data_IF_351646740783
#
_entry.id   IF_351646740783
#
_cell.length_a   1.000
_cell.length_b   1.000
_cell.length_c   1.000
_cell.angle_alpha   90.00
_cell.angle_beta   90.00
_cell.angle_gamma   90.00
#
_symmetry.space_group_name_H-M   'P 1'
#
loop_
_entity.id
_entity.type
_entity.pdbx_description
1 polymer ?
#
# COMPACT_ATOMS: atom_id res chain seq x y z
N UNK A 1 -59.18 -10.60 51.23
CA UNK A 1 -58.68 -9.52 50.16
C UNK A 1 -57.05 -9.96 50.10
N UNK A 2 -56.99 -11.07 50.74
CA UNK A 2 -55.04 -11.24 49.70
C UNK A 2 -54.94 -12.61 48.40
N UNK A 3 -55.93 -12.84 48.20
CA UNK A 3 -55.90 -13.41 46.63
C UNK A 3 -55.31 -12.35 45.96
N UNK A 4 -55.95 -11.20 45.32
CA UNK A 4 -55.54 -10.18 44.37
C UNK A 4 -54.25 -9.79 44.46
N UNK A 5 -53.74 -9.65 45.62
CA UNK A 5 -52.30 -9.02 45.67
C UNK A 5 -51.21 -9.47 45.18
N UNK A 6 -51.27 -11.43 45.58
CA UNK A 6 -50.54 -12.46 45.27
C UNK A 6 -50.61 -12.16 43.36
N UNK A 7 -51.57 -12.20 42.74
CA UNK A 7 -51.23 -11.90 41.30
C UNK A 7 -51.21 -10.77 40.52
N UNK A 8 -50.87 -9.53 41.51
CA UNK A 8 -50.70 -8.43 40.75
C UNK A 8 -49.05 -8.52 40.97
N UNK A 9 -48.54 -9.09 42.24
CA UNK A 9 -46.60 -9.36 42.44
C UNK A 9 -46.28 -10.77 41.41
N UNK A 10 -47.29 -11.32 40.79
CA UNK A 10 -46.59 -12.35 39.98
C UNK A 10 -46.73 -12.00 38.20
N UNK A 11 -47.67 -10.89 38.46
CA UNK A 11 -47.84 -10.22 36.64
C UNK A 11 -46.18 -9.13 37.00
N UNK A 12 -46.19 -8.49 38.06
CA UNK A 12 -45.05 -7.22 38.11
C UNK A 12 -43.25 -8.38 37.64
N UNK A 13 -43.88 -9.46 38.60
CA UNK A 13 -42.56 -9.96 38.34
C UNK A 13 -42.27 -10.32 36.87
N UNK A 14 -43.22 -11.38 36.44
CA UNK A 14 -42.99 -11.62 35.28
C UNK A 14 -42.61 -10.64 34.14
N UNK A 15 -43.73 -9.52 33.92
CA UNK A 15 -42.99 -8.81 33.42
C UNK A 15 -41.64 -7.78 33.48
N UNK A 16 -41.32 -8.03 34.86
CA UNK A 16 -39.80 -7.72 35.16
C UNK A 16 -39.08 -8.23 34.53
N UNK A 17 -39.05 -9.75 35.01
CA UNK A 17 -38.06 -11.04 34.00
C UNK A 17 -38.10 -10.72 32.76
N UNK A 18 -39.43 -10.52 31.89
CA UNK A 18 -39.30 -10.21 30.43
C UNK A 18 -38.73 -9.08 30.13
N UNK A 19 -38.81 -7.64 31.02
CA UNK A 19 -38.51 -6.67 30.11
C UNK A 19 -37.12 -6.75 30.60
N UNK A 20 -36.11 -7.49 31.57
CA UNK A 20 -34.77 -7.85 32.02
C UNK A 20 -33.91 -8.59 30.78
N UNK A 21 -34.42 -9.65 30.14
CA UNK A 21 -34.72 -10.29 29.00
C UNK A 21 -34.55 -9.93 27.78
N UNK A 22 -35.49 -8.92 27.76
CA UNK A 22 -35.70 -8.60 26.72
C UNK A 22 -34.37 -7.81 26.17
N UNK A 23 -34.15 -6.78 27.39
CA UNK A 23 -32.64 -5.82 27.26
C UNK A 23 -31.73 -6.29 27.50
N UNK A 24 -31.73 -7.70 28.18
CA UNK A 24 -30.22 -8.45 28.06
C UNK A 24 -30.12 -9.09 26.40
N UNK A 25 -31.24 -9.25 25.49
CA UNK A 25 -31.26 -9.73 24.12
C UNK A 25 -30.54 -8.54 23.42
N UNK A 26 -31.60 -7.32 23.81
CA UNK A 26 -31.21 -6.32 22.79
C UNK A 26 -29.69 -5.81 22.92
N UNK A 27 -29.09 -5.72 23.86
CA UNK A 27 -27.54 -6.16 24.61
C UNK A 27 -26.67 -6.56 23.49
N UNK A 28 -27.02 -7.94 23.40
CA UNK A 28 -26.23 -8.85 23.03
C UNK A 28 -26.59 -8.84 21.72
N UNK A 29 -27.80 -8.36 20.72
CA UNK A 29 -27.83 -7.97 19.57
C UNK A 29 -27.13 -6.97 18.91
N UNK A 30 -26.77 -5.95 19.42
CA UNK A 30 -26.19 -4.80 19.41
C UNK A 30 -24.07 -5.35 19.54
N UNK A 31 -24.19 -5.76 20.16
CA UNK A 31 -22.50 -6.17 20.06
C UNK A 31 -22.27 -7.20 19.28
N UNK A 32 -23.01 -8.48 18.87
CA UNK A 32 -23.29 -9.55 18.23
C UNK A 32 -23.31 -9.54 16.23
N UNK A 33 -24.15 -8.40 15.99
CA UNK A 33 -24.13 -8.09 14.74
C UNK A 33 -22.86 -7.53 14.22
N UNK A 34 -22.51 -6.69 14.83
CA UNK A 34 -20.91 -5.98 14.74
C UNK A 34 -20.19 -6.77 14.45
N UNK A 35 -19.42 -7.87 15.75
CA UNK A 35 -18.82 -8.86 16.05
C UNK A 35 -18.92 -9.60 14.61
N UNK A 36 -20.40 -10.44 14.47
CA UNK A 36 -20.42 -11.35 12.81
C UNK A 36 -20.30 -10.75 11.74
N UNK A 37 -20.57 -9.58 11.37
CA UNK A 37 -20.16 -8.61 10.47
C UNK A 37 -18.59 -8.11 10.28
N UNK A 38 -18.11 -8.37 11.34
CA UNK A 38 -16.19 -7.83 11.48
C UNK A 38 -15.72 -9.58 10.77
N UNK A 39 -16.44 -10.69 11.32
CA UNK A 39 -15.96 -12.53 10.90
C UNK A 39 -16.40 -12.15 9.33
N UNK A 40 -17.39 -12.23 9.03
CA UNK A 40 -17.59 -11.93 7.61
C UNK A 40 -17.07 -11.11 7.36
N UNK A 41 -16.69 -9.81 7.04
CA UNK A 41 -15.78 -9.06 6.25
C UNK A 41 -13.95 -9.84 6.49
N UNK A 42 -13.76 -10.04 7.53
CA UNK A 42 -12.60 -11.35 7.38
C UNK A 42 -12.43 -12.57 6.54
N UNK A 43 -13.95 -13.07 6.76
CA UNK A 43 -14.01 -14.47 5.68
C UNK A 43 -14.18 -14.26 4.36
N UNK A 44 -14.45 -12.84 4.52
CA UNK A 44 -14.51 -12.85 2.60
C UNK A 44 -13.34 -11.81 2.18
N UNK A 45 -12.88 -11.28 2.88
CA UNK A 45 -11.13 -10.37 2.78
C UNK A 45 -10.60 -11.70 2.41
N UNK A 46 -10.62 -12.95 3.13
CA UNK A 46 -9.57 -14.13 2.88
C UNK A 46 -9.71 -14.78 1.95
N UNK A 47 -11.04 -14.84 1.38
CA UNK A 47 -11.39 -15.53 0.50
C UNK A 47 -11.86 -14.65 -1.01
N UNK A 48 -11.26 -13.23 -0.63
CA UNK A 48 -11.02 -12.46 -1.60
C UNK A 48 -10.32 -12.78 -3.03
N UNK A 49 -8.95 -13.15 -3.38
CA UNK A 49 -8.60 -13.80 -4.49
C UNK A 49 -9.49 -14.66 -5.04
N UNK A 50 -10.35 -15.66 -4.71
CA UNK A 50 -11.09 -17.17 -5.20
C UNK A 50 -11.96 -16.13 -5.90
N UNK A 51 -12.86 -15.30 -5.08
CA UNK A 51 -13.98 -14.85 -5.76
C UNK A 51 -13.44 -13.82 -6.80
N UNK A 52 -12.14 -13.66 -7.04
CA UNK A 52 -11.96 -12.53 -7.80
C UNK A 52 -11.23 -13.38 -9.16
N UNK A 53 -10.31 -14.65 -8.64
CA UNK A 53 -10.17 -15.39 -9.68
C UNK A 53 -10.72 -15.40 -11.02
N UNK A 54 -12.36 -15.96 -11.35
CA UNK A 54 -13.11 -15.70 -12.48
C UNK A 54 -13.15 -14.37 -13.37
N UNK A 55 -12.57 -13.36 -12.67
CA UNK A 55 -13.06 -11.82 -13.45
C UNK A 55 -11.77 -11.35 -13.91
N UNK A 56 -10.70 -11.94 -12.60
CA UNK A 56 -9.50 -10.89 -13.02
C UNK A 56 -8.55 -12.29 -12.30
N UNK A 57 -7.08 -12.33 -13.32
CA UNK A 57 -6.23 -12.78 -13.33
C UNK A 57 -4.84 -12.29 -12.89
N UNK A 58 -3.70 -13.23 -12.04
CA UNK A 58 -2.35 -12.73 -11.57
C UNK A 58 -1.00 -13.28 -11.86
N UNK A 59 0.10 -12.72 -11.61
CA UNK A 59 0.74 -13.28 -12.19
C UNK A 59 1.26 -13.28 -13.16
N UNK A 60 0.58 -11.92 -14.33
CA UNK A 60 1.14 -11.59 -15.57
C UNK A 60 2.08 -10.19 -15.56
N UNK A 61 1.82 -9.39 -14.24
CA UNK A 61 2.84 -7.83 -14.45
C UNK A 61 1.98 -7.46 -13.39
N UNK A 62 2.21 -5.82 -13.48
CA UNK A 62 1.25 -4.82 -12.30
C UNK A 62 1.05 -3.79 -12.68
N UNK A 63 -0.47 -3.75 -13.11
CA UNK A 63 -1.45 -3.12 -14.09
C UNK A 63 -1.50 -1.95 -13.34
N UNK A 64 -1.22 -0.78 -14.30
CA UNK A 64 -1.24 0.61 -13.82
C UNK A 64 -2.99 1.14 -13.47
N UNK A 65 -2.85 1.36 -12.11
CA UNK A 65 -4.35 2.10 -12.25
C UNK A 65 -4.53 3.74 -12.26
N UNK A 66 -3.26 4.14 -11.57
CA UNK A 66 -3.05 5.43 -11.55
C UNK A 66 -2.03 6.02 -11.95
N UNK A 67 -1.69 7.21 -12.41
CA UNK A 67 -0.72 7.87 -12.38
C UNK A 67 -0.74 9.55 -12.07
N UNK A 68 0.36 10.02 -11.23
CA UNK A 68 0.49 11.73 -10.83
C UNK A 68 0.50 12.55 -12.04
N UNK A 69 -0.39 13.19 -12.07
CA UNK A 69 -0.25 14.14 -13.33
C UNK A 69 0.90 14.93 -13.40
N UNK A 70 1.17 15.33 -12.42
CA UNK A 70 3.09 16.38 -12.62
C UNK A 70 4.12 15.67 -12.10
N UNK A 71 3.69 13.97 -12.47
CA UNK A 71 5.26 13.09 -11.86
C UNK A 71 5.81 12.69 -13.45
N UNK A 72 7.40 12.63 -13.44
CA UNK A 72 8.15 12.20 -14.40
C UNK A 72 7.58 10.19 -15.42
N UNK A 73 6.98 9.97 -14.52
CA UNK A 73 6.08 8.90 -15.43
C UNK A 73 4.78 9.45 -15.61
N UNK A 74 3.97 10.43 -15.76
CA UNK A 74 3.23 11.06 -16.77
C UNK A 74 3.36 11.52 -18.15
N UNK A 75 2.81 11.38 -19.28
CA UNK A 75 3.42 12.02 -20.59
C UNK A 75 3.34 11.09 -21.82
N UNK A 76 3.85 11.60 -22.80
CA UNK A 76 3.71 11.04 -24.22
C UNK A 76 4.62 9.79 -24.22
N UNK A 77 5.37 9.71 -23.43
CA UNK A 77 6.21 8.27 -23.46
C UNK A 77 6.69 7.72 -21.79
N UNK A 78 5.20 7.94 -21.03
CA UNK A 78 4.86 8.00 -19.98
C UNK A 78 4.11 6.42 -19.61
N UNK A 79 3.72 6.11 -18.53
CA UNK A 79 3.26 5.11 -17.79
C UNK A 79 1.35 5.77 -17.99
N UNK A 80 0.45 4.92 -18.84
CA UNK A 80 -0.84 5.20 -18.62
C UNK A 80 -1.60 4.11 -18.08
N UNK A 81 -2.76 4.64 -17.26
CA UNK A 81 -3.99 3.65 -16.79
C UNK A 81 -4.17 2.64 -17.90
N UNK A 82 -4.06 1.15 -17.31
CA UNK A 82 -4.81 0.51 -17.77
C UNK A 82 -2.85 -0.36 -18.56
N UNK A 83 -2.30 -0.05 -18.55
CA UNK A 83 -0.58 -0.23 -19.12
C UNK A 83 -0.13 -1.69 -17.71
N UNK A 84 0.42 -2.82 -18.94
CA UNK A 84 0.54 -3.94 -17.78
C UNK A 84 2.57 -3.66 -17.54
N UNK A 85 2.65 -3.27 -16.46
CA UNK A 85 4.17 -3.28 -15.97
C UNK A 85 4.67 -4.85 -16.13
N UNK A 86 5.77 -5.28 -16.95
CA UNK A 86 6.28 -6.74 -16.78
C UNK A 86 7.54 -6.43 -16.32
N UNK A 87 8.58 -5.73 -16.90
CA UNK A 87 9.65 -5.14 -16.11
C UNK A 87 10.55 -4.17 -15.87
N UNK A 88 11.28 -4.68 -14.46
CA UNK A 88 12.11 -2.97 -14.57
C UNK A 88 13.35 -3.48 -14.73
N UNK A 89 14.21 -3.08 -16.11
CA UNK A 89 15.53 -3.37 -16.17
C UNK A 89 15.17 -4.82 -16.66
N UNK A 90 16.26 -5.38 -15.58
CA UNK A 90 16.28 -6.34 -15.66
C UNK A 90 15.93 -7.61 -14.98
N UNK A 91 14.87 -6.53 -13.96
CA UNK A 91 14.04 -7.70 -12.74
C UNK A 91 12.46 -7.74 -13.60
N UNK A 92 12.09 -8.81 -13.51
CA UNK A 92 10.87 -9.45 -13.69
C UNK A 92 9.83 -9.06 -12.70
N UNK A 93 9.00 -8.55 -13.44
CA UNK A 93 7.35 -8.14 -12.24
C UNK A 93 5.99 -8.91 -12.72
N UNK A 94 5.61 -9.64 -11.44
CA UNK A 94 4.66 -10.62 -12.23
C UNK A 94 3.78 -10.20 -11.30
N UNK A 95 4.13 -9.22 -9.89
CA UNK A 95 2.95 -9.05 -9.06
C UNK A 95 3.67 -7.38 -8.77
N UNK A 96 2.98 -6.59 -7.97
CA UNK A 96 3.11 -5.13 -7.13
C UNK A 96 3.88 -5.55 -6.26
N UNK A 97 4.24 -6.43 -5.30
CA UNK A 97 4.97 -7.30 -4.47
C UNK A 97 6.85 -6.93 -5.13
N UNK A 98 7.03 -7.81 -6.56
CA UNK A 98 8.13 -7.75 -7.29
C UNK A 98 8.42 -6.53 -7.84
N UNK A 99 7.39 -5.76 -8.47
CA UNK A 99 7.68 -4.32 -8.46
C UNK A 99 8.35 -3.35 -7.34
N UNK A 100 7.90 -3.47 -6.03
CA UNK A 100 8.46 -3.18 -4.79
C UNK A 100 9.78 -3.54 -4.74
N UNK A 101 10.03 -5.08 -4.67
CA UNK A 101 11.67 -6.02 -4.90
C UNK A 101 12.47 -5.06 -5.97
N UNK A 102 11.85 -5.09 -6.67
CA UNK A 102 13.00 -4.34 -7.81
C UNK A 102 13.04 -3.22 -7.63
N UNK A 103 12.38 -2.44 -7.62
CA UNK A 103 12.77 -1.14 -7.22
C UNK A 103 13.50 -0.73 -6.08
N UNK A 104 13.04 -1.56 -4.88
CA UNK A 104 14.50 -1.69 -3.84
C UNK A 104 16.01 -1.88 -4.04
N UNK A 105 15.73 -3.11 -5.36
CA UNK A 105 17.04 -3.36 -5.12
C UNK A 105 17.77 -2.40 -6.63
N UNK A 106 17.08 -2.11 -7.15
CA UNK A 106 17.83 -0.81 -7.76
C UNK A 106 18.55 0.51 -6.98
N UNK A 107 17.54 0.92 -6.13
CA UNK A 107 18.13 1.61 -5.03
C UNK A 107 19.40 1.22 -3.82
N UNK A 108 19.40 0.27 -3.73
CA UNK A 108 20.69 -0.25 -3.39
C UNK A 108 21.65 -0.57 -4.09
N UNK A 109 21.67 -0.94 -5.68
CA UNK A 109 22.97 -1.55 -6.38
C UNK A 109 23.58 -0.05 -7.00
N UNK A 110 24.42 -0.49 -7.30
CA UNK A 110 25.00 0.54 -7.74
C UNK A 110 23.74 1.13 -9.72
N UNK A 111 24.29 2.16 -10.24
CA UNK A 111 24.00 2.44 -11.57
C UNK A 111 24.23 1.05 -12.40
N UNK A 112 23.73 0.74 -13.28
CA UNK A 112 23.54 -0.48 -14.68
C UNK A 112 24.29 0.66 -15.99
N UNK A 113 25.08 0.03 -16.60
CA UNK A 113 25.58 0.84 -17.46
C UNK A 113 24.92 -0.41 -18.97
N UNK A 114 25.21 0.59 -20.48
CA UNK A 114 24.68 -0.24 -21.50
C UNK A 114 26.05 -0.73 -22.51
N UNK A 115 25.91 -1.66 -22.95
CA UNK A 115 26.94 -2.04 -23.39
C UNK A 115 26.82 -1.24 -25.68
N UNK A 116 27.59 -0.44 -25.53
CA UNK A 116 27.56 0.19 -26.74
C UNK A 116 28.97 -0.08 -28.07
N UNK A 117 28.59 -0.33 -29.18
CA UNK A 117 29.83 -0.16 -29.83
C UNK A 117 30.94 0.23 -30.07
N UNK A 118 32.16 0.44 -30.12
CA UNK A 118 33.15 1.26 -29.91
C UNK A 118 33.37 2.42 -31.18
N UNK A 119 32.86 1.65 -32.00
CA UNK A 119 32.67 2.30 -33.50
C UNK A 119 31.48 3.73 -33.05
N UNK A 120 30.35 3.58 -32.66
CA UNK A 120 29.56 4.78 -32.48
C UNK A 120 30.28 5.52 -31.66
N UNK A 121 31.24 5.12 -30.58
CA UNK A 121 31.29 6.06 -29.15
C UNK A 121 32.75 6.80 -30.15
N UNK A 122 33.45 6.34 -31.01
CA UNK A 122 34.46 6.89 -31.85
C UNK A 122 34.22 8.57 -32.66
N UNK A 123 32.79 8.31 -33.43
CA UNK A 123 32.11 8.82 -34.26
C UNK A 123 31.31 10.24 -33.08
N UNK A 124 31.06 9.94 -32.05
CA UNK A 124 30.39 10.97 -31.25
C UNK A 124 31.47 11.25 -29.90
N UNK A 125 32.61 10.93 -29.52
CA UNK A 125 33.67 11.34 -28.70
C UNK A 125 34.23 12.66 -29.06
N UNK A 126 34.32 13.08 -30.47
CA UNK A 126 35.28 14.26 -30.88
C UNK A 126 35.18 15.57 -30.42
N UNK A 127 34.04 15.70 -29.85
CA UNK A 127 33.33 17.58 -29.60
C UNK A 127 32.98 18.03 -28.56
N UNK A 128 33.26 17.11 -26.81
CA UNK A 128 32.13 17.73 -25.84
C UNK A 128 33.37 17.59 -24.85
N UNK A 129 33.90 18.44 -24.11
CA UNK A 129 34.45 19.47 -22.66
C UNK A 129 33.34 18.67 -22.43
N UNK A 130 33.50 17.55 -21.29
CA UNK A 130 32.38 17.88 -20.28
C UNK A 130 32.03 18.78 -18.83
N UNK A 131 31.49 19.44 -18.79
CA UNK A 131 31.30 20.30 -17.84
C UNK A 131 30.44 19.79 -16.55
N UNK A 132 31.85 19.59 -15.03
CA UNK A 132 31.38 19.18 -13.99
C UNK A 132 30.75 20.13 -13.23
N UNK A 133 29.35 19.83 -12.82
CA UNK A 133 28.35 20.28 -11.66
C UNK A 133 28.61 20.12 -10.54
N UNK A 134 28.68 20.94 -9.46
CA UNK A 134 28.56 21.26 -8.06
C UNK A 134 28.44 19.83 -6.91
N UNK A 135 27.45 18.96 -7.64
CA UNK A 135 26.93 17.49 -7.37
C UNK A 135 28.36 16.87 -7.51
N UNK A 136 29.26 17.40 -8.29
CA UNK A 136 30.16 15.90 -9.02
C UNK A 136 29.48 15.29 -10.32
N UNK A 137 28.56 15.88 -10.71
CA UNK A 137 28.34 15.02 -11.91
C UNK A 137 28.69 15.65 -12.78
N UNK A 138 28.81 15.60 -14.08
CA UNK A 138 29.45 15.55 -15.94
C UNK A 138 28.52 15.81 -16.73
N UNK A 139 27.77 16.92 -16.76
CA UNK A 139 27.41 17.05 -18.09
C UNK A 139 28.05 17.45 -19.40
N UNK A 140 27.60 16.69 -20.12
CA UNK A 140 28.02 16.69 -21.80
C UNK A 140 27.07 16.49 -22.74
N UNK A 141 25.90 17.07 -22.26
CA UNK A 141 25.58 17.23 -23.51
C UNK A 141 25.16 18.64 -23.59
N UNK A 142 24.82 19.32 -24.61
CA UNK A 142 24.42 20.63 -24.68
C UNK A 142 22.85 20.50 -25.00
N UNK A 143 22.53 22.26 -24.57
CA UNK A 143 20.71 22.14 -23.68
C UNK A 143 19.52 21.82 -25.00
N UNK A 144 20.41 21.40 -26.17
CA UNK A 144 19.22 21.58 -27.28
C UNK A 144 18.60 20.24 -27.66
N UNK A 145 18.70 19.43 -26.75
CA UNK A 145 18.35 18.33 -26.83
C UNK A 145 17.61 17.70 -25.10
N UNK A 146 16.04 17.20 -25.34
CA UNK A 146 15.69 16.49 -24.09
C UNK A 146 15.47 15.19 -23.39
N UNK A 147 16.41 14.57 -24.66
CA UNK A 147 16.08 13.08 -24.83
C UNK A 147 17.86 12.20 -24.39
N UNK A 148 18.61 13.61 -24.89
CA UNK A 148 19.99 13.21 -24.43
C UNK A 148 20.78 12.65 -23.23
N UNK A 149 21.60 12.07 -23.39
CA UNK A 149 21.58 11.89 -21.62
C UNK A 149 23.22 11.75 -21.93
N UNK A 150 23.74 12.36 -20.80
CA UNK A 150 25.82 12.06 -20.85
C UNK A 150 26.30 11.01 -19.91
N UNK A 151 27.42 9.88 -20.89
CA UNK A 151 27.31 8.75 -20.39
C UNK A 151 29.01 8.96 -20.15
N UNK A 152 29.61 8.10 -19.69
CA UNK A 152 30.71 7.92 -18.75
C UNK A 152 31.26 6.96 -19.49
N UNK A 153 32.30 6.13 -19.90
CA UNK A 153 33.15 5.46 -19.70
C UNK A 153 34.60 5.46 -20.09
N UNK A 154 35.47 3.66 -19.47
CA UNK A 154 36.87 3.62 -19.62
C UNK A 154 37.17 3.28 -20.92
N UNK A 155 38.63 3.34 -21.18
CA UNK A 155 39.43 3.43 -22.20
C UNK A 155 40.14 1.98 -21.99
N UNK A 156 39.65 0.87 -22.58
CA UNK A 156 40.79 -0.27 -22.39
C UNK A 156 42.45 -0.13 -22.41
N UNK A 157 42.92 1.46 -23.14
CA UNK A 157 44.42 1.55 -23.18
C UNK A 157 44.50 2.29 -21.87
N UNK A 158 44.01 3.05 -20.60
CA UNK A 158 44.08 4.25 -19.75
C UNK A 158 42.99 3.82 -18.95
N UNK A 159 43.17 3.34 -18.62
CA UNK A 159 41.74 3.43 -16.73
C UNK A 159 41.84 4.25 -16.16
N UNK A 160 42.56 5.32 -16.51
CA UNK A 160 42.93 6.54 -15.76
C UNK A 160 42.02 7.82 -16.27
N UNK A 161 41.54 7.72 -17.51
CA UNK A 161 40.91 8.78 -17.81
C UNK A 161 39.39 8.15 -17.59
N UNK A 162 38.85 8.62 -17.63
CA UNK A 162 37.12 8.81 -17.90
C UNK A 162 36.59 9.71 -19.00
N UNK A 163 36.08 9.12 -20.02
CA UNK A 163 35.22 10.01 -21.20
C UNK A 163 33.81 10.40 -20.78
N UNK A 164 33.36 11.12 -21.85
CA UNK A 164 32.17 11.19 -21.61
C UNK A 164 31.59 11.19 -23.22
N UNK A 165 30.37 10.47 -23.58
CA UNK A 165 29.93 11.03 -25.04
C UNK A 165 28.14 11.16 -24.75
N UNK A 166 28.06 12.21 -24.91
CA UNK A 166 26.47 12.35 -25.48
C UNK A 166 25.59 11.80 -26.11
N UNK A 167 24.85 10.78 -25.75
CA UNK A 167 24.07 9.79 -26.44
C UNK A 167 22.39 9.76 -26.25
N UNK A 168 21.70 9.79 -27.40
CA UNK A 168 20.40 9.82 -27.38
C UNK A 168 19.65 8.63 -26.53
N UNK A 169 19.19 8.65 -25.30
CA UNK A 169 18.94 7.64 -23.97
C UNK A 169 18.37 6.39 -24.36
N UNK A 170 17.20 6.77 -25.19
CA UNK A 170 16.02 6.03 -25.45
C UNK A 170 16.81 4.71 -26.73
N UNK A 171 17.32 5.28 -27.78
CA UNK A 171 18.16 4.58 -28.68
C UNK A 171 19.67 3.52 -28.21
N UNK A 172 20.03 3.98 -27.18
CA UNK A 172 21.40 3.38 -26.51
C UNK A 172 20.55 2.22 -25.92
N UNK A 173 19.59 2.47 -24.77
CA UNK A 173 19.41 1.58 -24.03
C UNK A 173 18.09 0.41 -24.52
N UNK A 174 17.53 0.91 -25.85
CA UNK A 174 16.57 -0.08 -26.87
C UNK A 174 17.64 -1.33 -27.13
N UNK A 175 18.75 -0.70 -27.64
CA UNK A 175 19.42 -1.71 -28.16
C UNK A 175 21.38 -2.46 -28.00
N UNK A 176 20.87 -1.94 -26.23
CA UNK A 176 21.83 -2.79 -25.64
C UNK A 176 21.88 -3.87 -24.63
N UNK A 177 22.51 -4.31 -24.07
CA UNK A 177 23.09 -4.96 -23.00
C UNK A 177 23.15 -4.28 -21.86
N UNK A 178 22.48 -4.86 -20.64
CA UNK A 178 22.91 -4.32 -19.30
C UNK A 178 24.85 -5.07 -19.20
N UNK A 179 25.44 -3.65 -18.52
CA UNK A 179 26.82 -3.96 -18.01
C UNK A 179 27.17 -3.49 -16.61
N UNK A 180 28.04 -3.95 -16.27
CA UNK A 180 28.78 -2.78 -14.93
C UNK A 180 30.17 -2.89 -15.50
N UNK A 181 30.48 -3.45 -16.47
CA UNK A 181 32.02 -3.45 -16.53
C UNK A 181 32.18 -3.62 -18.23
N UNK A 182 33.38 -3.43 -18.74
CA UNK A 182 33.62 -3.71 -19.96
C UNK A 182 33.97 -5.42 -20.58
N UNK A 183 33.70 -5.89 -19.45
CA UNK A 183 33.86 -7.61 -19.35
C UNK A 183 32.45 -8.21 -20.02
N UNK A 184 31.47 -7.40 -19.14
CA UNK A 184 29.86 -7.91 -19.36
C UNK A 184 29.46 -7.74 -21.03
N UNK A 185 30.48 -7.03 -21.59
CA UNK A 185 29.81 -6.53 -23.13
C UNK A 185 30.81 -7.49 -24.02
N UNK A 186 29.61 -8.10 -25.21
CA UNK A 186 30.27 -9.19 -26.18
C UNK A 186 31.72 -8.78 -26.71
N UNK A 187 32.32 -9.67 -26.73
CA UNK A 187 33.50 -9.53 -27.39
C UNK A 187 33.64 -10.26 -29.08
N UNK A 188 32.43 -9.67 -29.77
CA UNK A 188 32.41 -9.81 -31.32
C UNK A 188 32.73 -8.96 -32.14
N UNK A 189 33.06 -8.98 -33.74
CA UNK A 189 33.50 -8.46 -34.47
C UNK A 189 34.04 -7.00 -34.28
N UNK A 190 33.12 -6.40 -33.97
CA UNK A 190 33.26 -4.76 -33.36
C UNK A 190 33.13 -4.63 -31.51
N UNK A 191 34.06 -4.79 -31.04
CA UNK A 191 34.57 -4.25 -30.09
C UNK A 191 33.28 -3.44 -29.14
N UNK A 192 32.97 -3.90 -28.09
CA UNK A 192 31.79 -2.92 -27.51
C UNK A 192 32.22 -2.63 -26.11
N UNK A 193 32.06 -1.35 -25.76
CA UNK A 193 32.47 -0.87 -24.31
C UNK A 193 30.88 -0.61 -23.85
N UNK A 194 31.48 -0.54 -22.35
CA UNK A 194 30.15 -0.86 -21.30
C UNK A 194 30.30 0.89 -20.95
N UNK A 195 29.16 1.51 -20.73
CA UNK A 195 29.07 2.67 -20.95
C UNK A 195 28.05 2.73 -19.89
N UNK A 196 28.27 4.08 -18.31
CA UNK A 196 27.80 4.06 -17.78
C UNK A 196 26.99 5.48 -17.85
N UNK A 197 25.88 6.05 -17.33
CA UNK A 197 24.95 7.42 -17.27
C UNK A 197 25.51 7.90 -15.77
N UNK A 198 25.99 9.25 -16.71
CA UNK A 198 26.62 10.77 -15.50
C UNK A 198 25.55 10.69 -15.09
N UNK A 199 25.06 10.14 -13.91
CA UNK A 199 23.85 10.76 -12.65
C UNK A 199 24.90 11.01 -11.57
N UNK A 200 24.01 11.40 -10.48
CA UNK A 200 24.01 11.90 -9.15
C UNK A 200 23.63 10.29 -8.40
N UNK A 201 24.58 10.34 -7.20
CA UNK A 201 24.66 9.19 -6.87
C UNK A 201 23.06 8.62 -6.16
N UNK A 202 22.29 9.60 -5.93
CA UNK A 202 20.79 8.92 -5.55
C UNK A 202 19.94 9.19 -6.67
N UNK A 203 20.15 9.32 -7.60
CA UNK A 203 19.47 9.44 -9.04
C UNK A 203 19.55 7.88 -9.84
N UNK A 204 18.77 7.30 -10.81
CA UNK A 204 18.90 6.43 -11.26
C UNK A 204 18.22 6.64 -12.50
N UNK A 205 18.62 5.96 -13.52
CA UNK A 205 18.24 5.44 -15.23
C UNK A 205 17.35 4.49 -15.24
N UNK A 206 16.41 4.22 -14.67
CA UNK A 206 15.50 2.82 -14.87
C UNK A 206 14.52 2.84 -15.94
N UNK A 207 14.51 1.79 -16.74
CA UNK A 207 13.58 1.27 -17.93
C UNK A 207 12.55 0.84 -17.69
N UNK A 208 11.39 0.89 -17.43
CA UNK A 208 10.05 0.18 -17.26
C UNK A 208 9.70 -0.24 -18.77
N UNK A 209 9.74 -2.01 -18.66
CA UNK A 209 8.34 -2.39 -19.38
C UNK A 209 7.36 -2.67 -19.67
N UNK A 210 6.45 -2.07 -20.69
CA UNK A 210 5.13 -2.39 -20.13
C UNK A 210 4.32 -2.35 -22.02
N UNK A 211 4.75 -3.87 -22.40
CA UNK A 211 4.22 -4.41 -23.77
C UNK A 211 2.38 -3.53 -23.53
N UNK A 212 2.13 -3.55 -24.82
CA UNK A 212 2.92 -3.27 -26.20
C UNK A 212 3.36 -2.05 -26.50
N UNK A 213 3.00 -0.79 -25.87
CA UNK A 213 4.13 0.62 -25.53
C UNK A 213 5.35 0.48 -25.60
N UNK A 214 5.84 1.37 -26.10
CA UNK A 214 7.37 1.23 -26.14
C UNK A 214 7.82 1.66 -24.58
N UNK A 215 9.17 1.31 -24.14
CA UNK A 215 9.53 1.30 -22.93
C UNK A 215 9.60 2.63 -22.26
N UNK A 216 9.11 2.98 -21.01
CA UNK A 216 9.26 4.21 -20.36
C UNK A 216 10.66 4.18 -19.79
N UNK A 217 11.25 5.53 -19.81
CA UNK A 217 12.56 5.67 -19.22
C UNK A 217 12.26 6.79 -17.97
N UNK A 218 12.73 6.34 -17.15
CA UNK A 218 12.44 7.29 -15.68
C UNK A 218 13.94 8.12 -15.39
N UNK A 219 14.35 9.10 -14.97
CA UNK A 219 15.62 9.62 -14.45
C UNK A 219 14.74 10.31 -13.07
N UNK A 220 15.21 10.14 -11.96
CA UNK A 220 15.21 10.37 -10.51
C UNK A 220 15.42 9.36 -9.25
N UNK A 221 14.86 9.74 -8.37
CA UNK A 221 15.15 8.77 -7.21
C UNK A 221 14.05 7.18 -7.37
N UNK A 222 14.44 6.20 -7.26
CA UNK A 222 13.75 5.25 -7.45
C UNK A 222 12.73 5.31 -6.57
N UNK A 223 12.23 5.67 -5.13
CA UNK A 223 11.61 6.45 -4.00
C UNK A 223 10.22 6.82 -4.85
N UNK A 224 10.71 8.09 -5.49
CA UNK A 224 9.54 8.27 -6.36
C UNK A 224 8.52 7.74 -7.40
N UNK A 225 9.34 7.13 -8.05
CA UNK A 225 7.92 6.27 -8.94
C UNK A 225 7.64 5.51 -8.14
N UNK A 226 7.75 4.80 -7.04
CA UNK A 226 7.01 4.27 -5.99
C UNK A 226 5.31 4.90 -5.94
N UNK A 227 5.47 5.96 -5.60
CA UNK A 227 4.78 7.34 -5.45
C UNK A 227 4.02 7.43 -5.98
N UNK A 228 4.58 7.70 -7.26
CA UNK A 228 3.80 8.44 -8.54
C UNK A 228 3.07 7.35 -9.53
N UNK A 229 3.58 6.43 -9.20
CA UNK A 229 2.11 4.96 -9.88
C UNK A 229 1.47 4.40 -9.00
N UNK A 230 0.20 4.42 -8.95
CA UNK A 230 -0.48 3.42 -8.76
C UNK A 230 -0.83 1.92 -8.91
N UNK A 231 -0.80 0.69 -8.59
CA UNK A 231 -0.46 -0.40 -9.11
C UNK A 231 -1.54 -1.05 -8.80
N UNK A 232 -1.95 -2.59 -9.32
CA UNK A 232 -2.65 -3.68 -9.09
C UNK A 232 -1.71 -5.20 -9.45
N UNK A 233 -1.99 -6.04 -8.43
CA UNK A 233 -1.25 -7.63 -9.55
C UNK A 233 -2.99 -8.50 -10.02
N UNK A 234 -3.95 -7.83 -10.05
CA UNK A 234 -5.02 -7.64 -10.34
C UNK A 234 -5.49 -7.08 -12.04
N UNK A 235 -5.13 -8.22 -13.30
CA UNK A 235 -5.35 -7.74 -14.21
C UNK A 235 -7.44 -8.43 -14.92
N UNK A 236 -7.99 -7.35 -15.15
CA UNK A 236 -9.45 -7.80 -15.42
C UNK A 236 -9.28 -8.92 -16.70
N UNK A 237 -9.94 -10.27 -16.87
CA UNK A 237 -10.27 -10.90 -17.67
C UNK A 237 -10.72 -10.11 -19.08
N UNK A 238 -12.04 -9.01 -18.66
CA UNK A 238 -13.02 -8.85 -19.68
C UNK A 238 -12.89 -6.71 -19.58
N UNK A 239 -12.61 -6.60 -20.92
CA UNK A 239 -12.79 -5.02 -21.28
C UNK A 239 -13.68 -4.51 -19.96
N UNK A 240 -14.67 -4.85 -19.82
CA UNK A 240 -16.25 -4.03 -19.37
C UNK A 240 -15.82 -4.16 -17.43
N UNK A 241 -14.92 -5.20 -16.85
CA UNK A 241 -14.86 -4.53 -15.41
C UNK A 241 -13.31 -3.74 -15.30
N UNK A 242 -13.62 -2.62 -14.55
CA UNK A 242 -13.78 -1.87 -13.84
C UNK A 242 -11.85 -2.19 -13.19
N UNK A 243 -10.95 -1.69 -13.36
CA UNK A 243 -9.31 -1.85 -12.81
C UNK A 243 -9.04 -1.99 -11.48
N UNK A 244 -10.32 -0.96 -10.62
CA UNK A 244 -10.40 -0.65 -9.11
C UNK A 244 -10.79 -1.11 -8.19
N UNK A 245 -11.78 -1.90 -9.00
CA UNK A 245 -12.94 -3.20 -8.25
C UNK A 245 -12.19 -3.80 -6.76
N UNK A 246 -11.36 -4.69 -7.10
CA UNK A 246 -10.31 -5.73 -6.38
C UNK A 246 -9.86 -4.51 -4.98
N UNK A 247 -9.53 -3.14 -5.24
CA UNK A 247 -8.88 -2.69 -4.59
C UNK A 247 -10.44 -1.97 -3.20
N UNK A 248 -11.42 -1.56 -4.61
CA UNK A 248 -12.40 -1.33 -3.53
C UNK A 248 -13.07 -2.57 -2.44
N UNK A 249 -12.76 -3.89 -3.38
CA UNK A 249 -13.60 -4.79 -2.47
C UNK A 249 -12.39 -4.74 -1.39
N UNK A 250 -11.44 -5.10 -1.52
CA UNK A 250 -10.41 -5.00 -0.51
C UNK A 250 -10.59 -3.85 1.15
N UNK A 251 -10.49 -2.63 0.33
CA UNK A 251 -10.85 -1.42 1.43
C UNK A 251 -12.26 -1.48 1.93
N UNK A 252 -12.71 -1.88 0.87
CA UNK A 252 -14.29 -2.51 1.86
C UNK A 252 -13.98 -2.95 3.00
N UNK A 253 -13.63 -4.10 2.76
CA UNK A 253 -14.14 -4.88 3.91
C UNK A 253 -12.75 -4.75 5.10
N UNK A 254 -11.61 -4.03 5.01
CA UNK A 254 -10.90 -3.27 5.70
C UNK A 254 -11.44 -2.52 6.56
N UNK A 255 -12.06 -1.49 6.02
CA UNK A 255 -12.89 -0.57 6.50
C UNK A 255 -14.40 -1.41 7.25
N UNK A 256 -15.13 -2.38 6.96
CA UNK A 256 -15.99 -3.03 7.36
C UNK A 256 -15.47 -3.92 8.87
N UNK A 257 -14.57 -4.34 8.72
CA UNK A 257 -13.58 -5.23 9.92
C UNK A 257 -13.58 -4.24 11.26
N UNK A 258 -12.76 -3.23 10.20
CA UNK A 258 -11.93 -1.99 11.31
C UNK A 258 -13.33 -1.22 12.22
N UNK A 259 -14.16 -0.72 11.27
CA UNK A 259 -15.70 -0.10 11.90
C UNK A 259 -16.31 -0.48 12.72
N UNK A 260 -16.83 -2.35 11.93
CA UNK A 260 -18.07 -3.26 13.01
C UNK A 260 -16.89 -3.51 14.14
N UNK A 261 -15.48 -3.81 13.85
CA UNK A 261 -15.15 -5.17 15.31
C UNK A 261 -14.43 -3.73 16.64
N UNK A 262 -14.54 -2.14 15.39
CA UNK A 262 -14.17 -1.05 16.62
C UNK A 262 -15.80 -0.90 17.72
N UNK A 263 -16.79 -0.94 16.95
CA UNK A 263 -18.11 -0.66 17.38
C UNK A 263 -18.56 -1.92 18.36
N UNK A 264 -18.45 -3.12 17.62
CA UNK A 264 -18.59 -4.24 19.15
C UNK A 264 -17.67 -4.08 20.09
N UNK A 265 -16.35 -3.86 19.95
CA UNK A 265 -16.12 -2.82 21.14
C UNK A 265 -16.42 -2.20 22.20
N UNK A 266 -16.63 -0.67 21.58
CA UNK A 266 -17.63 0.07 22.35
C UNK A 266 -18.48 -0.57 22.88
N UNK A 267 -19.51 -0.86 22.25
CA UNK A 267 -20.96 -1.18 22.88
C UNK A 267 -20.62 -2.19 24.14
N UNK A 268 -19.45 -2.81 24.01
CA UNK A 268 -19.39 -3.80 25.15
C UNK A 268 -18.59 -3.21 26.43
N UNK A 269 -18.16 -2.55 26.74
CA UNK A 269 -17.94 -1.45 27.42
C UNK A 269 -19.07 -1.48 28.68
N UNK A 270 -18.96 -1.52 29.69
CA UNK A 270 -19.67 -1.78 30.79
C UNK A 270 -19.42 0.35 30.93
N UNK A 271 -20.38 1.14 30.29
CA UNK A 271 -20.81 2.33 30.21
C UNK A 271 -22.05 2.36 30.34
N UNK A 272 -22.98 3.58 31.09
CA UNK A 272 -24.61 4.20 30.91
C UNK A 272 -24.64 4.25 29.10
N UNK A 273 -25.87 3.72 29.39
CA UNK A 273 -26.42 3.93 27.81
C UNK A 273 -26.15 3.01 26.58
N UNK A 274 -24.83 2.15 27.06
CA UNK A 274 -24.52 1.48 26.15
C UNK A 274 -24.86 -0.11 26.56
N UNK A 275 -24.73 -1.28 25.47
CA UNK A 275 -25.05 -2.59 25.56
C UNK A 275 -24.35 -3.31 26.56
N UNK A 276 -23.64 -3.05 26.87
CA UNK A 276 -22.52 -3.23 28.24
C UNK A 276 -22.63 -2.89 29.07
N UNK A 277 -23.72 -1.91 29.47
CA UNK A 277 -24.58 -1.74 30.43
C UNK A 277 -25.11 -3.61 31.21
N UNK A 278 -26.32 -3.65 29.89
CA UNK A 278 -27.12 -4.58 29.96
C UNK A 278 -26.20 -6.41 30.21
N UNK A 279 -24.95 -6.16 29.50
CA UNK A 279 -24.06 -7.20 29.99
C UNK A 279 -23.37 -7.11 31.04
N UNK A 280 -23.11 -6.36 31.61
CA UNK A 280 -22.76 -6.60 33.03
C UNK A 280 -23.91 -6.58 34.54
N UNK A 281 -24.89 -6.24 33.91
CA UNK A 281 -25.91 -6.55 35.16
C UNK A 281 -26.20 -8.08 34.88
N UNK A 282 -26.69 -8.34 33.56
CA UNK A 282 -26.65 -10.02 33.68
C UNK A 282 -25.30 -10.62 34.02
N UNK A 283 -24.26 -10.53 33.84
CA UNK A 283 -23.23 -10.96 34.34
C UNK A 283 -22.92 -10.61 35.67
N UNK A 284 -23.31 -10.08 36.80
CA UNK A 284 -23.40 -9.84 37.94
C UNK A 284 -24.58 -10.70 38.29
N UNK A 285 -25.44 -10.58 37.82
CA UNK A 285 -27.12 -11.65 38.12
C UNK A 285 -26.46 -13.34 38.29
N UNK A 286 -25.89 -13.56 37.55
CA UNK A 286 -25.68 -14.82 37.12
C UNK A 286 -24.11 -15.27 38.18
N UNK A 287 -23.54 -14.57 38.32
CA UNK A 287 -22.04 -14.89 39.01
C UNK A 287 -21.83 -14.36 40.20
N UNK A 288 -22.45 -12.98 40.56
CA UNK A 288 -22.47 -12.41 41.65
C UNK A 288 -23.38 -12.92 43.34
N UNK A 289 -24.43 -13.34 41.97
CA UNK A 289 -25.62 -13.93 43.22
C UNK A 289 -24.93 -15.21 44.21
N UNK A 290 -23.79 -15.76 43.78
CA UNK A 290 -22.97 -17.17 44.43
C UNK A 290 -22.45 -16.37 46.01
N UNK A 291 -21.88 -15.15 45.50
CA UNK A 291 -20.98 -14.67 46.49
C UNK A 291 -21.43 -13.31 47.20
N UNK A 292 -22.44 -12.41 46.60
CA UNK A 292 -22.44 -11.25 47.49
C UNK A 292 -24.53 -11.76 47.29
N UNK A 293 -25.32 -12.36 48.58
CA UNK A 293 -26.69 -12.79 48.79
C UNK A 293 -27.67 -11.41 48.81
N UNK A 294 -26.85 -10.21 48.96
CA UNK A 294 -27.48 -8.83 49.28
C UNK A 294 -27.78 -8.52 48.29
N UNK A 295 -29.07 -7.82 47.73
CA UNK A 295 -29.09 -6.97 46.36
C UNK A 295 -28.59 -5.86 45.95
N UNK A 296 -28.69 -5.19 47.02
CA UNK A 296 -28.31 -3.73 47.04
C UNK A 296 -26.77 -3.31 47.04
N UNK A 297 -26.03 -4.50 47.59
CA UNK A 297 -24.24 -4.76 47.52
C UNK A 297 -24.38 -4.79 46.15
N UNK A 298 -24.88 -5.77 45.20
CA UNK A 298 -24.86 -5.91 43.54
C UNK A 298 -25.15 -4.79 42.78
N UNK A 299 -26.06 -4.32 43.45
CA UNK A 299 -26.69 -2.98 42.36
C UNK A 299 -26.05 -2.16 42.55
N UNK A 300 -25.04 -1.57 44.09
CA UNK A 300 -23.61 -0.43 44.15
C UNK A 300 -22.76 -1.08 43.58
N UNK A 301 -22.29 -1.70 43.09
CA UNK A 301 -21.04 -2.53 42.46
C UNK A 301 -21.22 -2.50 40.91
N UNK A 302 -22.43 -2.83 40.78
CA UNK A 302 -23.00 -2.66 39.42
C UNK A 302 -22.91 -1.13 38.77
N UNK A 303 -23.32 -0.01 39.52
CA UNK A 303 -23.81 1.35 39.46
C UNK A 303 -22.23 1.89 39.84
N UNK A 304 -21.51 1.34 40.24
CA UNK A 304 -19.35 1.65 40.62
C UNK A 304 -18.63 1.73 39.49
N UNK A 305 -18.80 0.15 38.69
CA UNK A 305 -18.51 -0.23 37.25
C UNK A 305 -18.72 0.58 36.06
N UNK A 306 -20.23 0.97 36.37
CA UNK A 306 -20.56 1.54 35.20
C UNK A 306 -20.55 3.12 35.33
N UNK A 307 -20.10 3.96 36.11
CA UNK A 307 -19.80 5.11 36.60
C UNK A 307 -18.27 5.18 36.06
N UNK A 308 -17.65 4.26 36.54
CA UNK A 308 -16.26 4.07 36.41
C UNK A 308 -15.73 3.94 34.42
N UNK A 309 -16.85 3.24 34.07
CA UNK A 309 -16.59 2.78 32.64
C UNK A 309 -16.87 3.90 31.67
N UNK A 310 -18.05 4.69 32.73
CA UNK A 310 -18.86 6.16 31.50
C UNK A 310 -17.76 7.60 31.45
N UNK A 311 -16.78 7.56 32.98
CA UNK A 311 -15.61 8.58 33.15
C UNK A 311 -14.77 8.08 32.40
N UNK A 312 -14.34 7.06 32.31
CA UNK A 312 -12.74 6.70 31.39
C UNK A 312 -13.56 6.42 29.58
N UNK A 313 -14.57 6.17 29.45
CA UNK A 313 -14.71 6.66 28.10
C UNK A 313 -14.68 7.99 28.02
N UNK A 314 -15.65 8.81 28.46
CA UNK A 314 -15.93 10.63 28.43
C UNK A 314 -14.26 10.77 28.50
N UNK A 315 -13.60 10.63 29.25
CA UNK A 315 -12.38 10.93 29.32
C UNK A 315 -10.93 10.19 28.22
N UNK A 316 -11.82 9.44 27.74
CA UNK A 316 -10.35 9.21 26.11
C UNK A 316 -11.25 9.74 25.04
N UNK A 317 -13.12 9.82 25.19
CA UNK A 317 -12.80 10.94 24.15
C UNK A 317 -13.03 12.49 24.23
N UNK A 318 -12.55 12.90 25.61
CA UNK A 318 -12.40 14.19 25.54
C UNK A 318 -10.87 14.64 25.59
N UNK A 319 -10.23 13.28 25.57
CA UNK A 319 -8.63 13.26 25.20
C UNK A 319 -8.50 13.31 23.33
N UNK A 320 -9.10 12.44 23.08
CA UNK A 320 -9.33 12.80 21.42
C UNK A 320 -9.27 13.48 20.57
N UNK A 321 -10.26 14.33 21.19
CA UNK A 321 -11.13 15.62 20.69
C UNK A 321 -9.79 17.02 20.59
N UNK A 322 -9.48 16.89 21.84
CA UNK A 322 -8.40 17.27 22.83
C UNK A 322 -7.42 17.90 21.35
N UNK A 323 -6.98 16.25 21.51
CA UNK A 323 -5.56 15.99 20.56
C UNK A 323 -5.57 16.92 19.18
N UNK A 324 -6.66 16.54 18.59
CA UNK A 324 -7.52 16.60 16.89
C UNK A 324 -7.45 18.26 16.93
N UNK A 325 -7.97 18.99 17.95
CA UNK A 325 -8.13 20.21 17.52
C UNK A 325 -6.87 20.90 18.03
N UNK A 326 -6.00 20.62 18.78
CA UNK A 326 -5.10 21.24 19.56
C UNK A 326 -3.41 20.84 18.56
N UNK A 327 -3.87 20.67 17.22
CA UNK A 327 -2.81 20.04 16.47
C UNK A 327 -3.30 21.48 15.28
#
# INVERSE_FOLDING_TARGET
SGSHSNEWILVEEYSYMLRHQMLCFSGFTGVWHNFVLGIVGLVFLFFLPAILYPFYYTGAGALVTEVSQDSPANGPRGLFVGDLVTSLQDCSVYSVEDWHACLENIYQKPQKGYCIKSSILQQLSFSTRGFKRLDGTVECCNNNSLTDICFSYSNNLNSQMTLYACLPARKTIEASQLCQTNKDCPKDFIPSTCVMPSLENHTRLIRVKHPPQIDMLFIGHPVHLQYTVSLSSFVPRYSFLTLDLPLIMETFCKYLISLSGALAVVNAIPCFALDGQWILNSFLEATASKFIVEKQNRELLGFLILLAGSALLAANVALGFWVVTAR
#
